data_IF_294679975613
#
_entry.id   IF_294679975613
#
_cell.length_a   1.000
_cell.length_b   1.000
_cell.length_c   1.000
_cell.angle_alpha   90.00
_cell.angle_beta   90.00
_cell.angle_gamma   90.00
#
_symmetry.space_group_name_H-M   'P 1'
#
loop_
_entity.id
_entity.type
_entity.pdbx_description
1 polymer ?
#
# COMPACT_ATOMS: atom_id res chain seq x y z
N UNK A 1 36.94 -7.56 -12.16
CA UNK A 1 37.54 -8.67 -12.80
C UNK A 1 38.30 -9.60 -11.67
N UNK A 2 37.45 -10.22 -10.94
CA UNK A 2 38.06 -11.57 -10.22
C UNK A 2 39.21 -12.22 -10.71
N UNK A 3 40.31 -12.49 -10.10
CA UNK A 3 41.12 -13.02 -10.72
C UNK A 3 42.08 -14.32 -9.78
N UNK A 4 41.56 -15.07 -9.43
CA UNK A 4 41.60 -16.14 -9.03
C UNK A 4 42.47 -17.28 -9.63
N UNK A 5 44.06 -17.58 -9.12
CA UNK A 5 44.69 -18.61 -9.68
C UNK A 5 43.97 -20.17 -9.48
N UNK A 6 43.61 -20.40 -7.92
CA UNK A 6 42.46 -21.31 -7.97
C UNK A 6 40.84 -21.69 -8.73
N UNK A 7 40.61 -21.17 -9.26
CA UNK A 7 39.23 -21.25 -10.02
C UNK A 7 38.02 -20.72 -8.72
N UNK A 8 38.65 -20.49 -7.62
CA UNK A 8 37.46 -20.42 -6.58
C UNK A 8 36.75 -19.00 -6.51
N UNK A 9 36.01 -19.04 -7.27
CA UNK A 9 35.97 -17.53 -7.15
C UNK A 9 33.93 -17.78 -7.86
N UNK A 10 33.44 -18.86 -7.25
CA UNK A 10 31.81 -19.11 -7.48
C UNK A 10 30.85 -18.64 -6.39
N UNK A 11 32.03 -18.79 -5.03
CA UNK A 11 30.92 -18.20 -4.08
C UNK A 11 30.72 -16.50 -4.09
N UNK A 12 31.48 -16.02 -4.36
CA UNK A 12 32.07 -14.68 -4.60
C UNK A 12 30.79 -13.77 -6.02
N UNK A 13 31.09 -14.66 -6.97
CA UNK A 13 30.29 -14.69 -7.97
C UNK A 13 28.61 -15.23 -8.06
N UNK A 14 28.28 -16.26 -6.84
CA UNK A 14 27.07 -16.34 -6.47
C UNK A 14 26.64 -14.94 -5.49
N UNK A 15 27.34 -14.17 -4.94
CA UNK A 15 26.99 -13.01 -3.81
C UNK A 15 27.17 -11.69 -4.73
N UNK A 16 27.23 -11.65 -5.92
CA UNK A 16 27.34 -10.60 -6.99
C UNK A 16 26.06 -11.22 -7.67
N UNK A 17 25.51 -12.66 -8.24
CA UNK A 17 24.44 -12.64 -8.62
C UNK A 17 23.51 -12.32 -7.73
N UNK A 18 23.41 -12.93 -6.60
CA UNK A 18 22.21 -12.46 -5.16
C UNK A 18 22.11 -10.58 -5.14
N UNK A 19 22.93 -10.14 -4.87
CA UNK A 19 22.58 -8.60 -4.94
C UNK A 19 22.26 -7.83 -6.01
N UNK A 20 22.66 -8.39 -7.35
CA UNK A 20 21.90 -8.33 -8.62
C UNK A 20 20.25 -8.18 -8.53
N UNK A 21 20.00 -9.56 -8.45
CA UNK A 21 18.61 -10.23 -8.32
C UNK A 21 17.59 -9.43 -7.29
N UNK A 22 18.40 -8.41 -6.07
CA UNK A 22 17.99 -8.14 -5.04
C UNK A 22 17.77 -6.84 -5.81
N UNK A 23 18.57 -5.88 -6.71
CA UNK A 23 18.52 -4.81 -7.35
C UNK A 23 17.28 -4.76 -8.13
N UNK A 24 17.45 -5.92 -9.12
CA UNK A 24 15.93 -6.15 -9.88
C UNK A 24 14.84 -6.45 -9.22
N UNK A 25 14.85 -6.99 -8.45
CA UNK A 25 13.42 -7.04 -7.32
C UNK A 25 12.76 -5.64 -7.02
N UNK A 26 13.80 -4.95 -6.23
CA UNK A 26 13.41 -3.55 -5.41
C UNK A 26 12.86 -2.61 -7.02
N UNK A 27 13.84 -2.63 -8.25
CA UNK A 27 13.16 -2.41 -9.48
C UNK A 27 11.98 -2.54 -9.70
N UNK A 28 11.56 -3.52 -9.93
CA UNK A 28 10.00 -3.92 -10.62
C UNK A 28 9.33 -3.88 -9.31
N UNK A 29 9.36 -3.82 -8.20
CA UNK A 29 8.49 -3.35 -7.04
C UNK A 29 8.01 -1.76 -7.36
N UNK A 30 9.28 -1.34 -8.14
CA UNK A 30 9.16 0.37 -7.72
C UNK A 30 8.43 0.88 -9.00
N UNK A 31 8.33 0.02 -9.82
CA UNK A 31 7.58 0.19 -11.14
C UNK A 31 5.97 -0.47 -11.16
N UNK A 32 6.14 -1.22 -10.57
CA UNK A 32 4.73 -1.91 -10.32
C UNK A 32 3.64 -0.88 -9.15
N UNK A 33 4.66 -0.22 -8.32
CA UNK A 33 3.88 0.59 -7.43
C UNK A 33 3.39 1.82 -8.09
N UNK A 34 4.63 2.24 -8.93
CA UNK A 34 3.98 3.48 -10.22
C UNK A 34 2.82 3.23 -10.94
N UNK A 35 2.74 2.36 -11.52
CA UNK A 35 1.26 2.00 -11.60
C UNK A 35 0.33 1.87 -11.25
N UNK A 36 0.22 1.44 -9.91
CA UNK A 36 -0.72 1.08 -8.57
C UNK A 36 -1.19 2.67 -8.48
N UNK A 37 0.28 3.34 -7.94
CA UNK A 37 -0.18 4.74 -7.81
C UNK A 37 -1.38 5.43 -8.77
N UNK A 38 -0.53 5.57 -9.83
CA UNK A 38 -1.08 6.03 -10.83
C UNK A 38 -3.01 5.53 -10.70
N UNK A 39 -3.56 4.28 -10.91
CA UNK A 39 -4.59 3.95 -11.08
C UNK A 39 -5.26 4.48 -10.10
N UNK A 40 -4.40 4.63 -8.80
CA UNK A 40 -5.58 4.64 -7.62
C UNK A 40 -5.48 6.45 -7.78
N UNK A 41 -4.60 7.36 -8.38
CA UNK A 41 -4.98 8.72 -8.96
C UNK A 41 -5.74 9.36 -9.46
N UNK A 42 -5.70 8.28 -10.71
CA UNK A 42 -6.77 8.22 -11.73
C UNK A 42 -8.35 8.27 -11.62
N UNK A 43 -8.38 7.22 -10.71
CA UNK A 43 -9.78 6.54 -9.93
C UNK A 43 -9.90 7.49 -8.84
N UNK A 44 -9.29 8.24 -8.26
CA UNK A 44 -9.65 9.56 -6.97
C UNK A 44 -9.74 10.60 -7.97
N UNK A 45 -9.13 10.78 -9.11
CA UNK A 45 -9.87 11.78 -9.78
C UNK A 45 -11.28 11.91 -10.83
N UNK A 46 -11.23 10.69 -11.01
CA UNK A 46 -12.44 10.30 -11.67
C UNK A 46 -13.85 10.75 -10.26
N UNK A 47 -13.88 10.51 -9.37
CA UNK A 47 -14.82 10.49 -8.31
C UNK A 47 -15.22 12.08 -7.82
N UNK A 48 -13.74 12.85 -8.09
CA UNK A 48 -13.95 13.99 -7.58
C UNK A 48 -14.55 15.00 -8.49
N UNK A 49 -13.93 14.44 -9.99
CA UNK A 49 -14.08 15.34 -11.49
C UNK A 49 -15.79 14.99 -11.72
N UNK A 50 -16.47 13.72 -11.80
CA UNK A 50 -17.81 13.31 -11.59
C UNK A 50 -18.67 13.96 -10.73
N UNK A 51 -18.83 15.18 -11.00
CA UNK A 51 -19.91 16.00 -10.24
C UNK A 51 -21.55 14.90 -10.09
N UNK A 52 -21.00 13.95 -10.88
CA UNK A 52 -23.00 13.00 -10.80
C UNK A 52 -22.08 12.08 -9.47
N UNK A 53 -22.62 12.15 -8.49
CA UNK A 53 -22.82 11.15 -7.11
C UNK A 53 -23.33 9.49 -7.99
N UNK A 54 -22.61 9.26 -7.99
CA UNK A 54 -23.28 7.14 -8.78
C UNK A 54 -22.51 6.73 -7.08
N UNK A 55 -23.29 6.92 -6.10
CA UNK A 55 -22.74 5.69 -4.93
C UNK A 55 -21.93 4.38 -5.58
N UNK A 56 -22.60 3.71 -6.65
CA UNK A 56 -21.88 2.72 -7.01
C UNK A 56 -20.50 2.56 -7.80
N UNK A 57 -20.04 4.32 -8.24
CA UNK A 57 -18.81 4.14 -8.44
C UNK A 57 -17.91 4.12 -7.20
N UNK A 58 -18.17 5.11 -6.50
CA UNK A 58 -17.70 4.72 -5.18
C UNK A 58 -17.37 3.10 -4.64
N UNK A 59 -18.69 2.01 -4.23
CA UNK A 59 -18.25 1.30 -4.02
C UNK A 59 -17.28 0.14 -4.95
N UNK A 60 -17.10 0.45 -6.13
CA UNK A 60 -16.10 0.07 -7.10
C UNK A 60 -14.80 -0.17 -7.14
N UNK A 61 -14.95 1.39 -6.96
CA UNK A 61 -13.72 1.84 -6.53
C UNK A 61 -12.78 1.37 -5.24
N UNK A 62 -13.70 1.27 -4.00
CA UNK A 62 -12.90 0.67 -2.85
C UNK A 62 -13.08 -0.97 -2.93
N UNK A 63 -13.60 -1.57 -3.82
CA UNK A 63 -13.01 -3.10 -4.01
C UNK A 63 -11.76 -2.75 -4.48
N UNK A 64 -11.48 -1.99 -5.85
CA UNK A 64 -10.24 -2.31 -6.47
C UNK A 64 -9.06 -1.51 -5.67
N UNK A 65 -9.38 -0.48 -4.67
CA UNK A 65 -8.56 -0.35 -3.89
C UNK A 65 -8.12 -1.53 -3.16
N UNK A 66 -8.95 -2.17 -2.23
CA UNK A 66 -8.98 -3.26 -2.04
C UNK A 66 -8.32 -4.63 -2.24
N UNK A 67 -8.05 -4.77 -3.15
CA UNK A 67 -7.30 -5.36 -4.13
C UNK A 67 -5.97 -5.07 -3.81
N UNK A 68 -5.64 -3.41 -4.38
CA UNK A 68 -4.48 -2.72 -4.40
C UNK A 68 -3.66 -3.51 -2.96
N UNK A 69 -4.36 -3.09 -2.05
CA UNK A 69 -4.05 -3.48 -0.57
C UNK A 69 -3.83 -4.76 -0.65
N UNK A 70 -4.14 -5.99 -1.20
CA UNK A 70 -4.05 -7.07 -1.14
C UNK A 70 -2.57 -7.33 -1.44
N UNK A 71 -2.23 -6.49 -2.94
CA UNK A 71 -0.92 -6.11 -3.58
C UNK A 71 0.34 -5.86 -2.80
N UNK A 72 -0.11 -4.82 -2.09
CA UNK A 72 1.11 -4.20 -1.22
C UNK A 72 1.55 -5.02 -0.06
N UNK A 73 0.37 -5.88 0.54
CA UNK A 73 0.82 -6.66 1.55
C UNK A 73 1.69 -7.98 0.63
N UNK A 74 1.68 -8.65 -0.37
CA UNK A 74 2.87 -9.19 -0.89
C UNK A 74 4.10 -8.37 -1.37
N UNK A 75 3.80 -7.33 -1.35
CA UNK A 75 5.16 -6.84 -1.85
C UNK A 75 5.90 -5.82 -0.83
N UNK A 76 5.41 -6.00 0.73
CA UNK A 76 6.26 -6.06 2.07
C UNK A 76 6.45 -7.11 2.28
N UNK A 77 5.88 -8.14 1.84
CA UNK A 77 6.44 -9.84 2.24
C UNK A 77 7.78 -10.25 1.44
N UNK A 78 7.87 -9.99 0.28
CA UNK A 78 8.73 -9.45 -0.52
C UNK A 78 9.94 -8.97 -0.43
N UNK A 79 9.51 -7.59 0.04
CA UNK A 79 10.57 -6.94 0.96
C UNK A 79 11.43 -7.16 2.02
N UNK A 80 10.50 -7.89 3.14
CA UNK A 80 10.48 -8.72 4.36
C UNK A 80 11.33 -9.94 3.79
N UNK A 81 11.12 -10.47 3.20
CA UNK A 81 12.27 -12.00 2.84
C UNK A 81 13.19 -11.24 2.33
N UNK A 82 13.80 -10.19 1.16
CA UNK A 82 14.96 -9.62 0.95
C UNK A 82 15.60 -9.37 1.72
N UNK A 83 15.28 -8.73 3.08
CA UNK A 83 15.73 -8.48 4.26
C UNK A 83 16.53 -9.73 5.07
N UNK A 84 15.15 -10.76 5.10
CA UNK A 84 15.86 -12.05 5.48
C UNK A 84 17.06 -12.61 4.91
N UNK A 85 17.00 -13.09 3.20
CA UNK A 85 17.58 -13.56 2.66
C UNK A 85 19.44 -13.07 2.88
N UNK A 86 19.24 -12.03 3.08
CA UNK A 86 21.01 -11.45 3.54
C UNK A 86 21.80 -11.95 4.54
N UNK A 87 20.84 -12.57 5.39
CA UNK A 87 20.88 -12.77 7.16
C UNK A 87 21.72 -14.19 6.77
N UNK A 88 21.39 -14.79 5.82
CA UNK A 88 21.60 -16.63 5.62
C UNK A 88 23.10 -16.61 5.06
N UNK A 89 24.07 -15.58 4.68
CA UNK A 89 25.58 -15.29 4.83
C UNK A 89 26.20 -16.05 5.75
N UNK A 90 26.98 -17.33 5.40
CA UNK A 90 27.50 -18.28 6.49
C UNK A 90 28.78 -17.75 6.68
N UNK A 91 29.87 -17.05 5.70
CA UNK A 91 31.36 -16.26 5.87
C UNK A 91 31.10 -14.79 6.21
N UNK A 92 31.84 -14.50 6.83
CA UNK A 92 32.13 -13.00 7.38
C UNK A 92 32.61 -12.13 5.70
N UNK A 93 33.74 -12.95 5.41
CA UNK A 93 34.28 -12.56 4.16
C UNK A 93 33.32 -12.17 3.17
N UNK A 94 32.47 -13.56 2.37
CA UNK A 94 31.36 -13.59 1.62
C UNK A 94 30.61 -12.50 1.89
N UNK A 95 30.02 -11.84 3.13
CA UNK A 95 29.11 -10.97 3.64
C UNK A 95 29.59 -9.86 3.55
N UNK A 96 30.50 -9.47 4.07
CA UNK A 96 31.52 -8.01 3.45
C UNK A 96 31.63 -7.77 1.99
N UNK A 97 31.71 -8.89 1.06
CA UNK A 97 31.34 -8.69 -0.40
C UNK A 97 30.41 -8.11 -0.77
N UNK A 98 29.21 -8.93 -0.51
CA UNK A 98 27.81 -8.79 -0.72
C UNK A 98 27.49 -7.38 0.09
N UNK A 99 27.73 -6.98 1.07
CA UNK A 99 27.42 -5.72 1.56
C UNK A 99 27.95 -4.60 0.68
N UNK A 100 29.07 -4.60 0.51
CA UNK A 100 30.02 -3.74 -0.70
C UNK A 100 29.18 -3.84 -2.01
N UNK A 101 28.95 -4.85 -2.42
CA UNK A 101 27.97 -4.72 -4.09
C UNK A 101 26.54 -4.14 -3.58
N UNK A 102 25.95 -4.46 -2.96
CA UNK A 102 24.15 -3.54 -2.15
C UNK A 102 24.91 -1.90 -2.06
N UNK A 103 25.77 -1.70 -1.62
CA UNK A 103 26.50 -0.51 -1.60
C UNK A 103 27.06 0.20 -2.91
N UNK A 104 27.30 -0.21 -3.76
CA UNK A 104 27.26 -0.06 -5.02
C UNK A 104 26.22 -0.06 -6.17
N UNK A 105 25.26 -1.00 -5.79
CA UNK A 105 23.93 -0.79 -6.57
C UNK A 105 23.10 -0.05 -5.62
N UNK A 106 23.69 0.45 -5.01
CA UNK A 106 22.86 1.46 -3.61
C UNK A 106 21.43 0.84 -3.59
N UNK A 107 21.24 -0.22 -3.13
CA UNK A 107 20.04 -1.14 -2.77
C UNK A 107 19.17 -0.45 -1.21
N UNK A 108 19.89 0.12 -0.80
CA UNK A 108 18.80 1.08 0.60
C UNK A 108 17.90 2.00 0.05
N UNK A 109 18.84 3.06 -1.08
CA UNK A 109 17.97 3.92 -1.49
C UNK A 109 16.62 3.50 -2.00
N UNK A 110 17.27 2.54 -3.19
CA UNK A 110 16.04 1.89 -3.93
C UNK A 110 14.64 1.46 -2.98
N UNK A 111 15.23 0.56 -1.90
CA UNK A 111 14.15 0.08 -0.64
C UNK A 111 13.75 1.39 -0.34
N UNK A 112 14.51 2.38 0.26
CA UNK A 112 13.72 3.45 0.79
C UNK A 112 12.27 4.11 -0.05
N UNK A 113 12.62 4.42 -1.53
CA UNK A 113 11.82 4.62 -2.38
C UNK A 113 10.57 4.11 -2.42
N UNK A 114 10.88 2.32 -2.68
CA UNK A 114 9.46 1.79 -2.30
C UNK A 114 9.25 1.49 -1.28
N UNK A 115 9.60 1.91 -0.45
CA UNK A 115 8.74 2.04 1.25
C UNK A 115 7.59 3.43 1.49
N UNK A 116 8.84 4.18 0.71
CA UNK A 116 8.05 5.37 0.88
C UNK A 116 6.83 5.52 0.06
N UNK A 117 6.63 4.77 -1.95
CA UNK A 117 5.71 4.70 -2.29
C UNK A 117 4.60 3.67 -1.40
N UNK A 118 4.81 2.46 -0.90
CA UNK A 118 3.95 1.57 -0.29
C UNK A 118 3.25 2.31 1.37
N UNK A 119 4.12 3.17 1.73
CA UNK A 119 3.47 4.08 2.51
C UNK A 119 2.41 5.48 1.84
N UNK A 120 2.79 5.69 0.93
CA UNK A 120 1.75 6.63 0.38
C UNK A 120 0.38 5.95 -0.37
N UNK A 121 0.86 4.65 -0.67
CA UNK A 121 -0.41 4.11 -1.35
C UNK A 121 -1.34 4.14 0.04
N UNK A 122 -0.92 3.10 0.95
CA UNK A 122 -1.65 3.29 2.32
C UNK A 122 -2.25 4.66 2.70
N UNK A 123 -1.85 5.73 2.86
CA UNK A 123 -2.28 7.23 3.20
C UNK A 123 -3.37 7.39 2.31
N UNK A 124 -3.58 6.90 1.21
CA UNK A 124 -4.27 7.17 0.18
C UNK A 124 -5.46 6.14 0.67
N UNK A 125 -5.29 4.76 0.77
CA UNK A 125 -6.61 4.25 1.43
C UNK A 125 -7.26 4.59 2.73
N UNK A 126 -6.06 5.25 3.56
CA UNK A 126 -6.95 5.54 4.63
C UNK A 126 -7.84 6.83 5.01
N UNK A 127 -7.17 7.51 4.17
CA UNK A 127 -8.03 8.91 3.20
C UNK A 127 -9.36 8.36 3.05
N UNK A 128 -9.64 7.68 1.89
CA UNK A 128 -10.84 6.87 1.20
C UNK A 128 -11.17 5.81 2.07
N UNK A 129 -11.05 5.63 3.31
CA UNK A 129 -12.22 4.57 4.26
C UNK A 129 -12.11 6.03 5.37
N UNK A 130 -11.71 6.77 5.68
CA UNK A 130 -12.02 7.51 6.86
C UNK A 130 -13.45 8.56 6.27
N UNK A 131 -13.48 8.91 4.79
CA UNK A 131 -14.62 10.12 4.16
C UNK A 131 -15.92 9.07 4.65
N UNK A 132 -15.45 7.48 4.72
CA UNK A 132 -16.66 6.67 4.50
C UNK A 132 -17.00 6.51 6.12
N UNK A 133 -16.42 6.56 6.93
CA UNK A 133 -16.56 6.15 8.48
C UNK A 133 -17.25 7.52 8.87
N UNK A 134 -16.76 8.69 8.54
CA UNK A 134 -17.31 10.17 9.02
C UNK A 134 -18.65 10.33 8.23
N UNK A 135 -19.05 9.65 6.68
CA UNK A 135 -20.29 9.57 6.14
C UNK A 135 -21.26 8.99 6.85
N UNK A 136 -20.83 7.40 7.35
CA UNK A 136 -21.87 6.71 7.91
C UNK A 136 -21.77 7.44 9.65
N UNK A 137 -21.05 8.05 10.13
CA UNK A 137 -21.24 8.33 11.49
C UNK A 137 -22.51 9.96 11.13
N UNK A 138 -21.72 10.16 10.05
CA UNK A 138 -23.26 11.87 10.07
C UNK A 138 -24.12 11.16 9.33
N UNK A 139 -24.73 10.55 8.40
CA UNK A 139 -25.78 9.31 8.67
C UNK A 139 -26.74 8.99 9.76
N UNK A 140 -25.71 8.51 10.88
CA UNK A 140 -26.71 7.92 12.13
C UNK A 140 -26.87 9.22 12.71
N UNK A 141 -25.96 10.43 12.49
CA UNK A 141 -26.41 11.69 13.36
C UNK A 141 -27.76 12.19 12.70
N UNK A 142 -27.95 12.20 11.47
CA UNK A 142 -29.18 12.22 10.97
C UNK A 142 -30.40 11.98 11.05
N UNK A 143 -30.10 10.54 10.76
CA UNK A 143 -30.86 9.31 11.48
C UNK A 143 -31.53 9.73 12.87
N UNK A 144 -30.52 9.88 14.38
CA UNK A 144 -30.88 10.11 15.03
C UNK A 144 -31.91 11.82 15.20
N UNK A 145 -31.01 12.75 14.65
CA UNK A 145 -32.31 13.87 14.49
C UNK A 145 -32.93 13.75 13.96
N UNK A 146 -33.59 13.19 12.97
CA UNK A 146 -34.77 12.70 12.48
C UNK A 146 -35.76 12.29 13.31
N UNK A 147 -35.28 11.00 14.23
CA UNK A 147 -36.30 10.56 14.79
C UNK A 147 -36.62 11.08 16.07
N UNK A 148 -35.35 11.94 16.89
CA UNK A 148 -35.98 12.77 17.76
C UNK A 148 -36.97 13.86 17.07
N UNK A 149 -37.16 14.01 16.08
CA UNK A 149 -37.99 15.24 15.97
C UNK A 149 -39.32 14.32 15.24
N UNK A 150 -39.15 13.39 14.76
CA UNK A 150 -40.62 12.58 14.01
C UNK A 150 -41.20 11.89 15.56
N UNK A 151 -40.74 11.48 16.07
CA UNK A 151 -41.21 10.82 17.32
C UNK A 151 -42.16 11.78 18.33
N UNK A 152 -41.91 13.18 19.01
CA UNK A 152 -42.79 14.27 19.58
C UNK A 152 -43.82 14.52 18.81
N UNK A 153 -43.57 15.02 17.35
CA UNK A 153 -44.49 15.44 16.53
C UNK A 153 -45.92 14.18 16.22
N UNK A 154 -45.38 13.39 16.22
CA UNK A 154 -46.72 11.84 16.35
C UNK A 154 -47.05 12.36 17.48
N UNK A 155 -46.73 12.27 18.13
CA UNK A 155 -47.34 11.84 20.47
C UNK A 155 -47.75 13.12 19.80
N UNK A 156 -48.02 14.18 19.47
CA UNK A 156 -48.68 15.45 19.46
C UNK A 156 -49.84 15.11 19.03
N UNK A 157 -49.68 14.79 17.83
CA UNK A 157 -50.50 14.36 16.89
C UNK A 157 -51.63 13.17 17.29
N UNK A 158 -51.27 12.65 18.22
CA UNK A 158 -51.98 11.11 18.38
C UNK A 158 -52.94 12.46 19.78
N UNK A 159 -52.33 12.23 20.62
CA UNK A 159 -52.88 13.57 21.20
C UNK A 159 -54.05 14.44 21.06
N UNK A 160 -53.76 15.15 19.94
CA UNK A 160 -54.75 16.24 19.61
C UNK A 160 -55.95 15.22 18.94
N UNK A 161 -55.56 14.00 18.36
CA UNK A 161 -56.51 13.05 17.60
C UNK A 161 -57.74 12.09 18.00
N UNK A 162 -57.27 12.38 19.67
CA UNK A 162 -57.71 11.21 20.87
C UNK A 162 -58.82 12.23 21.66
N UNK A 163 -58.53 13.59 21.61
CA UNK A 163 -59.49 15.05 22.28
C UNK A 163 -60.82 14.75 21.12
#
# INVERSE_FOLDING_TARGET
>A
LIIDPSADYDDVLMMAEHANYRLIELRELDFLLDEWLSEAERDIRRLYFSGRRKRSSERALRLKLAQIQGLRFDALFTLENLDNSSKIIGDYFLGSIYHRLCEIFNTDEWKFSVERRLNALQNIYELLKSDTTEQRMMTLEMVFIAVCIIFPILQIIQVMLVK
#
